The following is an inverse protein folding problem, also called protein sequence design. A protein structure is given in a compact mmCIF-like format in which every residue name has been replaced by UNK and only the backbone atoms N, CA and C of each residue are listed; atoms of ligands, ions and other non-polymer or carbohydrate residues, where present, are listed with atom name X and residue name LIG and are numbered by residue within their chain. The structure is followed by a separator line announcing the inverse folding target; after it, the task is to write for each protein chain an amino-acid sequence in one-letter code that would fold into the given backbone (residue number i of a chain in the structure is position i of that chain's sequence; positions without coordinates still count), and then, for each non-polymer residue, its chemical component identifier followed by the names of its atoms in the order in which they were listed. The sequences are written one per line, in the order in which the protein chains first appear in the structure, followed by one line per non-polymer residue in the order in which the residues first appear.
data_IF_411557547117
#
_entry.id   IF_411557547117
#
_cell.length_a   1.000
_cell.length_b   1.000
_cell.length_c   1.000
_cell.angle_alpha   90.00
_cell.angle_beta   90.00
_cell.angle_gamma   90.00
#
_symmetry.space_group_name_H-M   'P 1'
#
loop_
_entity.id
_entity.type
_entity.pdbx_description
1 polymer ?
#
# COMPACT_ATOMS: atom_id res chain seq x y z
N UNK A 1 10.70 -10.62 1.78
CA UNK A 1 9.46 -10.15 0.99
C UNK A 1 9.31 -9.73 -0.11
N UNK A 2 8.14 -9.43 -0.60
CA UNK A 2 7.87 -9.12 -1.96
C UNK A 2 8.46 -7.32 -1.76
N UNK A 3 7.37 -7.04 -1.01
CA UNK A 3 7.40 -5.54 -0.53
C UNK A 3 8.55 -4.91 0.30
N UNK A 4 9.54 -5.45 0.65
CA UNK A 4 10.65 -5.14 1.18
C UNK A 4 11.71 -5.08 0.47
N UNK A 5 11.77 -5.92 -0.77
CA UNK A 5 12.29 -6.12 -1.81
C UNK A 5 12.35 -4.95 -2.76
N UNK A 6 10.92 -4.59 -3.30
CA UNK A 6 10.60 -3.09 -3.60
C UNK A 6 11.11 -1.96 -3.42
N UNK A 7 11.19 -1.77 -1.93
CA UNK A 7 11.33 -0.61 -1.29
C UNK A 7 12.69 -0.40 -1.49
N UNK A 8 13.90 -1.21 -1.07
CA UNK A 8 14.99 -1.22 -0.85
C UNK A 8 15.59 -1.71 -2.45
N UNK A 9 14.96 -2.11 -3.42
CA UNK A 9 16.00 -1.84 -4.72
C UNK A 9 15.33 -1.06 -5.48
N UNK A 10 14.08 -0.74 -5.54
CA UNK A 10 13.60 0.30 -6.52
C UNK A 10 13.18 1.42 -6.42
N UNK A 11 13.57 2.00 -4.69
CA UNK A 11 13.06 3.00 -4.42
C UNK A 11 14.46 3.13 -3.55
N UNK A 12 15.06 2.64 -2.74
CA UNK A 12 16.02 2.94 -1.95
C UNK A 12 15.67 3.40 -0.48
N UNK A 13 14.74 2.78 -0.03
CA UNK A 13 14.46 3.07 0.88
C UNK A 13 14.79 2.22 2.08
N UNK A 14 15.33 2.30 2.96
CA UNK A 14 15.86 1.34 4.19
C UNK A 14 14.84 0.45 5.45
N UNK A 15 15.43 -0.19 5.88
CA UNK A 15 14.38 -1.19 7.08
C UNK A 15 13.71 -0.23 7.61
N UNK A 16 13.95 1.10 8.24
CA UNK A 16 13.12 1.83 9.30
C UNK A 16 11.71 1.83 8.13
N UNK A 17 11.97 2.09 6.83
CA UNK A 17 10.76 2.73 6.14
C UNK A 17 9.93 1.19 5.64
N UNK A 18 10.61 0.10 6.00
CA UNK A 18 9.91 -1.02 5.19
C UNK A 18 8.52 -1.31 6.92
N UNK A 19 9.59 -1.34 7.90
CA UNK A 19 8.46 -1.11 9.27
C UNK A 19 7.37 -0.05 9.37
N UNK A 20 7.27 1.12 8.81
CA UNK A 20 6.51 2.01 8.76
C UNK A 20 5.31 1.54 7.72
N UNK A 21 5.84 1.12 6.51
CA UNK A 21 4.75 0.03 5.59
C UNK A 21 3.88 -1.03 6.15
N UNK A 22 4.61 -1.99 6.95
CA UNK A 22 4.01 -2.95 7.32
C UNK A 22 3.09 -2.97 8.40
N UNK A 23 3.29 -1.62 9.55
CA UNK A 23 2.55 -0.73 10.72
C UNK A 23 1.44 -1.04 9.60
N UNK A 24 1.26 0.25 8.78
CA UNK A 24 0.03 0.73 7.87
C UNK A 24 -0.50 -0.22 7.42
N UNK A 25 -0.08 -0.98 6.55
CA UNK A 25 -0.90 -1.88 5.72
C UNK A 25 -1.31 -3.19 6.33
N UNK A 26 -0.48 -3.38 7.85
CA UNK A 26 -1.09 -4.54 8.66
C UNK A 26 -2.41 -3.57 9.41
N UNK A 27 -2.89 -1.97 9.75
CA UNK A 27 -3.52 -1.62 10.07
C UNK A 27 -5.06 -1.54 8.94
N UNK A 28 -4.41 -1.16 7.77
CA UNK A 28 -5.38 -1.50 6.71
C UNK A 28 -5.95 -2.94 6.24
N UNK A 29 -5.25 -3.82 6.21
CA UNK A 29 -6.06 -4.72 5.55
C UNK A 29 -5.48 -6.10 6.28
N UNK A 30 -4.39 -5.75 7.07
CA UNK A 30 -3.29 -7.27 7.64
C UNK A 30 -2.97 -7.80 6.26
N UNK A 31 -2.17 -6.89 5.26
CA UNK A 31 -1.56 -7.73 4.38
C UNK A 31 -2.41 -8.42 3.54
N UNK A 32 -3.83 -8.50 3.77
CA UNK A 32 -4.71 -9.33 2.79
C UNK A 32 -5.38 -8.67 1.33
N UNK A 33 -4.97 -9.20 0.48
CA UNK A 33 -5.24 -8.78 -0.97
C UNK A 33 -6.57 -9.00 -1.49
N UNK A 34 -7.18 -9.47 -0.69
CA UNK A 34 -8.40 -10.13 -1.12
C UNK A 34 -9.81 -9.14 0.09
N UNK A 35 -8.84 -8.37 0.96
CA UNK A 35 -9.55 -7.66 2.31
C UNK A 35 -10.67 -6.68 1.02
N UNK A 36 -11.59 -6.30 1.24
CA UNK A 36 -12.84 -5.08 0.84
C UNK A 36 -13.36 -4.92 1.59
N UNK A 37 -13.48 -3.31 1.53
CA UNK A 37 -14.68 -2.45 1.93
C UNK A 37 -15.76 -2.32 2.15
N UNK A 38 -17.22 -3.14 1.70
CA UNK A 38 -18.39 -3.38 1.28
C UNK A 38 -19.01 -1.88 1.62
N UNK A 39 -18.08 -1.09 2.35
CA UNK A 39 -18.94 0.28 2.23
C UNK A 39 -18.65 1.35 1.47
N UNK A 40 -17.17 1.27 1.26
CA UNK A 40 -16.38 2.29 0.85
C UNK A 40 -16.19 1.80 -1.17
N UNK A 41 -15.73 0.02 -1.08
CA UNK A 41 -15.04 -0.34 -1.89
C UNK A 41 -13.27 -0.10 -2.47
N UNK A 42 -13.34 0.14 -1.04
CA UNK A 42 -11.81 0.07 -0.92
C UNK A 42 -11.29 -1.14 -0.90
N UNK A 43 -10.02 -1.79 -1.36
CA UNK A 43 -9.70 -2.80 -2.03
C UNK A 43 -8.56 -3.10 -1.78
N UNK A 44 -8.11 -4.52 -1.12
CA UNK A 44 -6.78 -4.85 -1.37
C UNK A 44 -5.89 -4.88 -0.36
N UNK A 45 -4.76 -4.81 -0.04
CA UNK A 45 -3.10 -4.95 0.64
C UNK A 45 -3.47 -3.32 1.31
N UNK A 46 -3.55 -2.13 -0.03
CA UNK A 46 -3.28 -1.03 0.63
C UNK A 46 -4.85 -0.04 1.03
N UNK A 47 -5.80 -0.72 0.47
CA UNK A 47 -7.33 -0.59 0.52
C UNK A 47 -7.43 0.77 -0.58
N UNK A 48 -7.12 0.36 -1.62
CA UNK A 48 -6.82 1.42 -2.90
C UNK A 48 -8.38 1.70 -2.90
N UNK A 49 -8.67 3.42 -3.39
CA UNK A 49 -10.30 3.91 -3.53
C UNK A 49 -9.64 5.00 -4.69
N UNK A 50 -10.21 4.79 -5.49
CA UNK A 50 -11.27 3.68 -6.12
C UNK A 50 -10.26 2.44 -6.48
N UNK A 51 -11.17 1.34 -6.45
CA UNK A 51 -9.63 -0.03 -6.22
C UNK A 51 -9.08 0.14 -7.81
N UNK A 52 -10.62 0.46 -8.73
CA UNK A 52 -10.09 0.54 -10.87
C UNK A 52 -8.60 1.48 -10.48
N UNK A 53 -8.32 1.97 -9.68
CA UNK A 53 -6.96 3.07 -9.96
C UNK A 53 -5.79 2.22 -10.17
N UNK A 54 -5.85 0.65 -9.02
CA UNK A 54 -4.79 -0.30 -9.32
C UNK A 54 -4.19 -0.44 -10.76
N UNK A 55 -5.48 -0.41 -12.00
CA UNK A 55 -5.11 -1.52 -13.36
C UNK A 55 -3.87 -0.17 -13.88
N UNK A 56 -3.62 0.92 -13.50
CA UNK A 56 -2.29 1.66 -14.71
C UNK A 56 -0.93 1.04 -13.99
N UNK A 57 -1.30 0.08 -12.62
CA UNK A 57 0.11 -0.78 -12.61
C UNK A 57 -0.18 -2.09 -13.41
N UNK A 58 -1.53 -2.35 -13.31
CA UNK A 58 -1.11 -4.28 -14.15
C UNK A 58 -2.80 -4.42 -13.74
N UNK A 59 -3.63 -4.67 -15.09
CA UNK A 59 -4.52 -5.10 -14.76
C UNK A 59 -5.57 -6.15 -14.21
N UNK A 60 -4.28 -7.19 -13.33
CA UNK A 60 -4.27 -8.48 -12.76
C UNK A 60 -4.43 -7.92 -11.11
N UNK A 61 -4.62 -6.70 -10.90
CA UNK A 61 -4.47 -6.23 -9.36
C UNK A 61 -5.52 -6.53 -8.53
N UNK A 62 -6.76 -7.25 -9.27
CA UNK A 62 -7.87 -7.98 -7.94
C UNK A 62 -7.28 -9.56 -7.55
N UNK A 63 -6.22 -10.07 -8.37
CA UNK A 63 -5.93 -11.47 -7.92
C UNK A 63 -4.43 -11.12 -7.51
N UNK A 64 -3.45 -10.55 -8.03
CA UNK A 64 -2.21 -10.25 -7.93
C UNK A 64 -1.69 -9.28 -6.77
N UNK A 65 -1.11 -10.01 -5.62
CA UNK A 65 -0.82 -9.14 -4.81
C UNK A 65 0.40 -8.15 -5.13
N UNK A 66 1.22 -8.72 -5.51
CA UNK A 66 2.38 -7.85 -6.05
C UNK A 66 2.14 -6.47 -7.01
N UNK A 67 1.05 -6.52 -7.56
CA UNK A 67 0.55 -5.51 -8.40
C UNK A 67 -0.36 -4.62 -7.04
N UNK A 68 -0.60 -5.06 -6.41
CA UNK A 68 -1.46 -4.42 -5.28
C UNK A 68 -0.31 -3.71 -4.21
N UNK A 69 0.44 -4.35 -4.24
CA UNK A 69 2.28 -3.57 -3.10
C UNK A 69 2.26 -2.87 -4.22
N UNK A 70 2.81 -2.77 -5.35
CA UNK A 70 3.36 -1.92 -6.57
C UNK A 70 2.47 -0.61 -6.29
N UNK A 71 1.34 -0.84 -6.98
CA UNK A 71 0.59 0.40 -6.69
C UNK A 71 0.38 1.18 -4.94
N UNK A 72 0.36 0.57 -4.06
CA UNK A 72 0.01 0.95 -3.30
C UNK A 72 1.79 1.61 -2.60
N UNK A 73 3.31 1.20 -2.90
CA UNK A 73 4.33 1.91 -2.89
C UNK A 73 4.27 2.81 -3.73
N UNK A 74 3.96 3.07 -4.84
CA UNK A 74 3.72 4.46 -5.60
C UNK A 74 2.63 5.55 -5.40
N UNK A 75 1.61 4.99 -4.47
CA UNK A 75 0.64 5.60 -4.18
C UNK A 75 1.22 6.76 -2.85
N UNK A 76 1.88 5.95 -2.31
CA UNK A 76 2.85 6.47 -0.75
C UNK A 76 3.78 7.39 -1.35
N UNK A 77 4.66 7.37 -2.71
CA UNK A 77 5.53 8.11 -2.82
C UNK A 77 4.99 8.77 -3.60
N UNK A 78 4.12 8.85 -4.39
CA UNK A 78 3.59 10.31 -4.71
C UNK A 78 2.99 11.46 -3.93
N UNK A 79 2.20 10.70 -2.94
CA UNK A 79 1.01 11.69 -1.78
C UNK A 79 2.09 11.95 -0.87
N UNK A 80 2.85 11.09 -0.89
CA UNK A 80 3.37 10.88 1.24
C UNK A 80 5.23 11.12 0.90
N UNK A 81 5.69 10.75 -0.05
CA UNK A 81 7.10 11.13 -0.04
C UNK A 81 7.95 9.56 0.91
N UNK A 82 7.37 9.38 1.51
CA UNK A 82 7.70 7.85 2.26
C UNK A 82 6.70 7.04 2.91
N UNK A 83 7.24 6.21 3.50
CA UNK A 83 6.10 5.36 4.13
C UNK A 83 6.37 5.46 5.50
N UNK A 84 7.05 6.18 6.49
CA UNK A 84 6.75 6.75 7.68
C UNK A 84 6.08 7.87 7.18
N UNK A 85 5.90 8.87 6.61
CA UNK A 85 4.79 9.83 6.16
C UNK A 85 3.56 9.39 6.39
N UNK A 86 3.65 8.62 5.64
CA UNK A 86 2.28 7.67 4.96
C UNK A 86 1.60 7.22 6.52
N UNK A 87 2.43 6.41 7.30
CA UNK A 87 2.44 6.05 8.62
C UNK A 87 1.53 7.26 9.55
N UNK A 88 2.70 8.25 9.82
CA UNK A 88 2.41 9.16 10.50
C UNK A 88 1.48 10.22 10.43
N UNK A 89 0.84 10.14 9.27
CA UNK A 89 -0.28 10.49 8.55
C UNK A 89 -1.69 10.12 8.66
N UNK A 90 -1.90 8.91 8.36
CA UNK A 90 -2.44 7.83 9.19
C UNK A 90 -3.20 7.24 10.53
N UNK A 91 -1.73 7.47 11.26
CA UNK A 91 -1.87 7.46 12.85
C UNK A 91 -2.55 8.83 13.37
N UNK A 92 -2.86 10.11 12.83
CA UNK A 92 -3.55 11.38 13.34
C UNK A 92 -4.78 11.24 12.63
N UNK A 93 -5.07 10.65 11.33
CA UNK A 93 -6.07 10.53 10.46
C UNK A 93 -7.09 9.66 10.42
N UNK A 94 -6.49 8.03 10.81
CA UNK A 94 -6.95 6.89 10.29
C UNK A 94 -7.07 6.72 9.15
N UNK A 95 -6.59 7.53 8.18
CA UNK A 95 -6.75 7.13 6.59
C UNK A 95 -5.90 7.67 5.92
N UNK A 96 -5.22 7.35 4.87
CA UNK A 96 -4.06 7.96 3.74
C UNK A 96 -4.24 8.05 2.50
#
# INVERSE_FOLDING_TARGET
KVAEIILTEEYGFNEAQFECLDSLWTRESHWNYKAHNYRSGAHGIAQALPAEKMSVVGTDWRTNPVTQIRWGIRYITMRYDTPCKAWSFFKSRNYY
#
